data_IF_734938765398
#
_entry.id   IF_734938765398
#
_cell.length_a   1.000
_cell.length_b   1.000
_cell.length_c   1.000
_cell.angle_alpha   90.00
_cell.angle_beta   90.00
_cell.angle_gamma   90.00
#
_symmetry.space_group_name_H-M   'P 1'
#
loop_
_entity.id
_entity.type
_entity.pdbx_description
1 polymer ?
#
# COMPACT_ATOMS: atom_id res chain seq x y z
N UNK A 1 27.01 13.42 -10.23
CA UNK A 1 25.81 13.87 -11.01
C UNK A 1 24.88 12.47 -10.54
N UNK A 2 23.86 12.96 -9.27
CA UNK A 2 23.22 12.09 -8.47
C UNK A 2 22.59 11.42 -9.50
N UNK A 3 22.27 10.35 -9.56
CA UNK A 3 21.37 8.78 -10.35
C UNK A 3 20.35 9.32 -9.86
N UNK A 4 19.01 10.33 -10.72
CA UNK A 4 17.89 10.37 -10.48
C UNK A 4 17.17 9.26 -10.59
N UNK A 5 16.20 8.50 -9.17
CA UNK A 5 15.40 7.55 -9.25
C UNK A 5 13.96 7.42 -10.26
N UNK A 6 14.16 6.76 -10.67
CA UNK A 6 13.08 5.91 -11.78
C UNK A 6 12.80 4.49 -11.47
N UNK A 7 13.66 4.26 -9.94
CA UNK A 7 12.69 3.10 -9.04
C UNK A 7 11.74 3.83 -8.38
N UNK A 8 10.28 3.29 -9.08
CA UNK A 8 9.28 2.87 -8.47
C UNK A 8 8.84 1.76 -7.79
N UNK A 9 9.61 1.64 -6.53
CA UNK A 9 9.31 1.14 -5.07
C UNK A 9 7.97 0.85 -4.82
N UNK A 10 7.57 -0.64 -4.22
CA UNK A 10 6.63 -0.73 -3.73
C UNK A 10 6.07 -0.12 -2.26
N UNK A 11 5.11 0.17 -2.33
CA UNK A 11 4.47 0.99 -1.47
C UNK A 11 3.87 0.07 -0.04
N UNK A 12 4.57 0.14 0.98
CA UNK A 12 3.98 -0.48 2.05
C UNK A 12 3.52 0.53 3.40
N UNK A 13 1.91 1.07 3.83
CA UNK A 13 1.88 1.20 4.88
C UNK A 13 0.95 1.28 6.11
N UNK A 14 0.85 1.47 7.29
CA UNK A 14 -0.68 0.98 8.12
C UNK A 14 -1.45 2.19 8.37
N UNK A 15 -2.68 2.00 8.35
CA UNK A 15 -3.72 2.91 8.46
C UNK A 15 -4.78 2.53 9.36
N UNK A 16 -5.55 3.49 9.50
CA UNK A 16 -6.83 3.41 10.18
C UNK A 16 -7.61 3.95 8.65
N UNK A 17 -8.97 2.62 9.01
CA UNK A 17 -10.01 2.25 7.68
C UNK A 17 -11.01 2.45 8.52
N UNK A 18 -11.89 3.20 7.57
CA UNK A 18 -13.68 3.46 8.37
C UNK A 18 -14.32 2.35 7.63
N UNK A 19 -14.87 1.50 8.36
CA UNK A 19 -15.75 0.84 8.44
C UNK A 19 -17.30 0.76 7.90
N UNK A 20 -17.67 0.36 7.05
CA UNK A 20 -19.59 0.70 7.32
C UNK A 20 -20.16 0.45 8.39
N UNK A 21 -19.71 0.20 9.83
CA UNK A 21 -20.70 0.20 10.78
C UNK A 21 -19.95 1.27 11.30
N UNK A 22 -19.15 2.28 10.80
CA UNK A 22 -18.09 3.05 11.58
C UNK A 22 -17.15 3.15 12.33
N UNK A 23 -16.81 1.79 12.58
CA UNK A 23 -15.58 1.61 13.26
C UNK A 23 -14.20 1.41 12.80
N UNK A 24 -13.43 2.11 13.17
CA UNK A 24 -11.79 2.09 12.70
C UNK A 24 -11.45 1.07 12.92
N UNK A 25 -10.81 0.29 12.11
CA UNK A 25 -9.65 -0.53 12.20
C UNK A 25 -8.47 -0.32 11.19
N UNK A 26 -7.13 -0.79 11.91
CA UNK A 26 -6.04 -1.11 11.39
C UNK A 26 -5.62 -1.58 10.16
N UNK A 27 -5.29 -1.19 8.94
CA UNK A 27 -5.03 -1.66 7.82
C UNK A 27 -3.61 -1.75 7.35
N UNK A 28 -2.77 -2.83 6.84
CA UNK A 28 -1.80 -2.76 5.89
C UNK A 28 -2.09 -2.58 4.29
N UNK A 29 -1.64 -1.78 4.09
CA UNK A 29 -1.72 -1.53 2.75
C UNK A 29 -0.72 -1.60 2.08
N UNK A 30 -0.28 -2.53 1.12
CA UNK A 30 0.58 -2.88 0.10
C UNK A 30 0.12 -2.21 -1.46
N UNK A 31 1.22 -1.82 -2.00
CA UNK A 31 1.00 -1.40 -3.29
C UNK A 31 2.04 -1.62 -4.47
N UNK A 32 2.11 -2.54 -5.57
CA UNK A 32 3.06 -2.83 -6.58
C UNK A 32 2.76 -2.00 -8.01
N UNK A 33 3.96 -1.27 -8.72
CA UNK A 33 3.70 -0.86 -10.15
C UNK A 33 3.66 -2.21 -10.79
N UNK A 34 2.44 -2.17 -11.70
CA UNK A 34 2.54 -2.75 -13.11
C UNK A 34 3.07 -2.17 -14.05
N UNK A 35 4.20 -2.10 -14.70
CA UNK A 35 4.88 -1.71 -15.63
C UNK A 35 4.62 -1.88 -17.38
N UNK A 36 4.49 -1.08 -18.29
CA UNK A 36 4.72 -1.66 -19.86
C UNK A 36 6.24 -2.14 -19.86
N UNK A 37 5.86 -2.83 -21.05
CA UNK A 37 7.59 -3.40 -21.62
C UNK A 37 8.15 -2.23 -21.96
N UNK A 38 8.25 -1.02 -21.96
CA UNK A 38 9.00 0.68 -22.03
C UNK A 38 9.40 0.73 -20.75
N UNK A 39 9.24 -0.05 -19.54
CA UNK A 39 9.21 0.49 -18.24
C UNK A 39 8.50 1.72 -17.47
N UNK A 40 7.62 2.31 -18.35
CA UNK A 40 6.84 2.91 -17.69
C UNK A 40 5.38 2.60 -16.87
N UNK A 41 5.27 3.15 -15.67
CA UNK A 41 4.11 2.75 -15.24
C UNK A 41 2.67 2.98 -16.05
N UNK A 42 2.39 1.58 -15.72
CA UNK A 42 1.02 1.47 -16.39
C UNK A 42 -0.23 1.79 -15.38
N UNK A 43 -0.13 0.90 -14.13
CA UNK A 43 -1.42 1.22 -13.17
C UNK A 43 -0.67 0.71 -11.99
N UNK A 44 -1.40 0.83 -10.55
CA UNK A 44 -0.70 0.59 -9.45
C UNK A 44 -1.44 -0.56 -9.11
N UNK A 45 -1.32 -1.86 -8.66
CA UNK A 45 -2.04 -2.86 -7.70
C UNK A 45 -1.97 -2.91 -6.57
N UNK A 46 -2.89 -2.95 -5.65
CA UNK A 46 -2.44 -2.85 -4.25
C UNK A 46 -3.49 -3.60 -3.16
N UNK A 47 -3.05 -3.97 -2.11
CA UNK A 47 -4.07 -4.80 -1.19
C UNK A 47 -4.74 -3.95 0.37
N UNK A 48 -5.74 -3.69 0.85
CA UNK A 48 -6.07 -3.34 2.51
C UNK A 48 -6.18 -4.83 2.98
N UNK A 49 -5.28 -5.18 3.93
CA UNK A 49 -5.66 -6.03 4.53
C UNK A 49 -6.13 -5.61 6.37
N UNK A 50 -7.05 -6.20 6.53
CA UNK A 50 -7.54 -5.74 7.85
C UNK A 50 -6.59 -6.81 8.92
N UNK A 51 -5.53 -5.69 9.50
CA UNK A 51 -4.80 -6.11 10.60
C UNK A 51 -5.10 -6.02 11.94
N UNK A 52 -6.62 -5.26 12.33
CA UNK A 52 -7.04 -4.32 13.72
C UNK A 52 -6.94 -5.28 14.80
N UNK A 53 -6.65 -6.61 14.53
CA UNK A 53 -7.05 -7.70 15.80
C UNK A 53 -5.58 -7.87 16.16
N UNK A 54 -4.63 -8.22 15.28
CA UNK A 54 -2.73 -8.23 15.33
C UNK A 54 -2.48 -6.95 16.16
N UNK A 55 -2.91 -5.42 16.09
CA UNK A 55 -2.59 -4.60 16.65
C UNK A 55 -3.23 -4.18 17.37
N UNK A 56 -3.91 -4.58 18.51
CA UNK A 56 -4.83 -4.21 19.74
C UNK A 56 -4.44 -5.46 20.81
N UNK A 57 -4.04 -6.60 20.13
CA UNK A 57 -3.93 -7.54 21.07
C UNK A 57 -2.42 -7.58 21.90
N UNK A 58 -1.89 -6.28 22.48
CA UNK A 58 -0.81 -6.17 22.95
C UNK A 58 -0.86 -6.47 24.75
#
# INVERSE_FOLDING_TARGET
METLRDSVEPYEIEYRLRRHDGEYRWHLGRAMPIKKSTGEVLMWIGTNTDIHDQKTQR
#
